data_IF_846386072657
#
_entry.id   IF_846386072657
#
_cell.length_a   1.000
_cell.length_b   1.000
_cell.length_c   1.000
_cell.angle_alpha   90.00
_cell.angle_beta   90.00
_cell.angle_gamma   90.00
#
_symmetry.space_group_name_H-M   'P 1'
#
loop_
_entity.id
_entity.type
_entity.pdbx_description
1 polymer ?
#
# COMPACT_ATOMS: atom_id res chain seq x y z
N UNK A 1 -41.98 -39.75 -7.37
CA UNK A 1 -42.10 -40.89 -6.64
C UNK A 1 -40.71 -41.33 -5.97
N UNK A 2 -40.86 -41.44 -5.42
CA UNK A 2 -39.86 -42.49 -4.01
C UNK A 2 -39.49 -43.51 -3.99
N UNK A 3 -38.13 -44.11 -3.65
CA UNK A 3 -36.88 -44.44 -3.34
C UNK A 3 -36.33 -45.04 -3.35
N UNK A 4 -34.76 -45.37 -2.52
CA UNK A 4 -34.04 -46.14 -1.71
C UNK A 4 -33.65 -47.49 -2.32
N UNK A 5 -32.24 -47.69 -1.47
CA UNK A 5 -31.95 -48.38 0.15
C UNK A 5 -30.50 -48.31 0.17
N UNK A 6 -29.81 -48.15 1.13
CA UNK A 6 -28.60 -47.69 1.86
C UNK A 6 -28.04 -49.11 2.38
N UNK A 7 -26.38 -49.23 2.63
CA UNK A 7 -25.78 -50.18 4.10
C UNK A 7 -24.36 -49.79 3.60
N UNK A 8 -23.69 -49.73 5.04
CA UNK A 8 -23.49 -50.55 5.76
C UNK A 8 -22.59 -49.84 6.81
N UNK A 9 -22.33 -49.82 8.24
CA UNK A 9 -21.36 -49.57 9.37
C UNK A 9 -20.73 -50.89 9.49
N UNK A 10 -19.55 -51.10 10.24
CA UNK A 10 -19.01 -51.92 11.80
C UNK A 10 -18.19 -50.89 12.22
N UNK A 11 -18.38 -50.82 13.68
CA UNK A 11 -18.05 -51.23 14.81
C UNK A 11 -16.63 -51.21 15.21
N UNK A 12 -16.55 -50.63 16.26
CA UNK A 12 -15.24 -51.05 17.40
C UNK A 12 -14.88 -52.42 18.00
N UNK A 13 -13.36 -53.42 18.01
CA UNK A 13 -13.20 -53.81 19.62
C UNK A 13 -12.65 -52.89 20.84
N UNK A 14 -12.41 -52.95 22.05
CA UNK A 14 -11.87 -52.37 22.85
C UNK A 14 -10.73 -53.87 23.04
N UNK A 15 -9.32 -53.20 23.54
CA UNK A 15 -9.04 -53.90 24.92
C UNK A 15 -7.42 -53.40 24.66
N UNK A 16 -7.22 -53.67 26.22
CA UNK A 16 -5.45 -54.17 27.04
C UNK A 16 -4.74 -53.42 27.14
N UNK A 17 -4.41 -52.88 28.26
CA UNK A 17 -3.28 -52.81 29.20
C UNK A 17 -2.46 -53.44 28.90
N UNK A 18 -1.37 -52.20 29.67
CA UNK A 18 -0.09 -52.82 30.35
C UNK A 18 0.55 -51.35 30.99
N UNK A 19 0.98 -51.28 32.08
CA UNK A 19 1.78 -50.48 32.82
C UNK A 19 2.81 -51.71 33.67
N UNK A 20 3.52 -52.03 34.20
CA UNK A 20 4.68 -50.68 35.00
C UNK A 20 5.94 -50.40 35.34
N UNK A 21 6.74 -49.63 35.90
CA UNK A 21 7.48 -49.78 37.20
C UNK A 21 7.80 -48.57 37.47
N UNK A 22 8.31 -48.36 38.35
CA UNK A 22 9.70 -47.77 39.17
C UNK A 22 9.94 -46.57 39.17
N UNK A 23 10.01 -45.61 41.19
CA UNK A 23 10.51 -44.33 40.80
C UNK A 23 12.14 -45.05 41.65
N UNK A 24 12.73 -43.57 41.73
CA UNK A 24 12.40 -43.26 43.19
C UNK A 24 12.84 -42.06 43.77
N UNK A 25 12.46 -41.76 44.68
CA UNK A 25 12.25 -40.01 45.11
C UNK A 25 13.64 -40.14 45.97
N UNK A 26 13.86 -38.94 45.77
CA UNK A 26 14.95 -38.42 47.01
C UNK A 26 14.23 -37.16 47.51
N UNK A 27 14.01 -36.16 48.33
CA UNK A 27 13.32 -35.21 49.21
C UNK A 27 14.61 -34.52 49.42
N UNK A 28 14.55 -32.98 49.48
CA UNK A 28 14.40 -32.33 50.75
C UNK A 28 14.32 -30.90 50.57
N UNK A 29 13.92 -29.88 51.69
CA UNK A 29 14.07 -28.53 51.66
C UNK A 29 13.38 -27.76 50.89
N UNK A 30 11.88 -26.73 51.12
CA UNK A 30 12.04 -25.71 50.92
C UNK A 30 12.88 -24.87 51.88
N UNK A 31 13.42 -23.61 51.52
CA UNK A 31 13.74 -22.08 52.30
C UNK A 31 12.37 -21.27 51.23
N UNK A 32 11.60 -20.58 52.53
CA UNK A 32 10.74 -19.38 52.14
C UNK A 32 11.99 -18.24 51.28
N UNK A 33 10.88 -17.34 51.09
CA UNK A 33 11.12 -15.92 50.39
C UNK A 33 11.73 -15.99 49.34
N UNK A 34 11.13 -15.85 47.96
CA UNK A 34 11.14 -15.46 46.33
C UNK A 34 10.18 -14.55 46.31
N UNK A 35 10.36 -12.84 46.31
CA UNK A 35 9.85 -12.24 45.75
C UNK A 35 10.10 -12.35 44.46
N UNK A 36 8.72 -13.35 43.42
CA UNK A 36 9.14 -13.36 42.16
C UNK A 36 8.35 -12.08 40.98
N UNK A 37 9.23 -11.69 40.63
CA UNK A 37 9.29 -10.59 39.24
C UNK A 37 8.12 -11.22 38.15
N UNK A 38 7.43 -10.55 38.12
CA UNK A 38 6.19 -11.16 37.09
C UNK A 38 6.35 -10.38 36.60
N UNK A 39 6.97 -10.08 34.90
CA UNK A 39 6.20 -9.96 33.74
C UNK A 39 5.29 -10.70 33.40
N UNK A 40 4.24 -9.88 32.37
CA UNK A 40 2.78 -10.06 31.91
C UNK A 40 2.62 -11.18 31.51
N UNK A 41 1.89 -12.50 32.09
CA UNK A 41 2.35 -14.03 31.34
C UNK A 41 1.80 -14.18 29.80
N UNK A 42 1.36 -13.25 29.38
CA UNK A 42 1.49 -13.32 27.67
C UNK A 42 2.96 -12.77 27.30
N UNK A 43 3.55 -11.92 28.11
CA UNK A 43 5.08 -11.68 27.47
C UNK A 43 5.54 -13.17 26.84
N UNK A 44 5.58 -14.13 28.24
CA UNK A 44 6.50 -15.31 27.95
C UNK A 44 5.33 -16.13 26.48
N UNK A 45 4.26 -15.74 25.86
CA UNK A 45 4.23 -16.32 24.91
C UNK A 45 4.96 -15.61 23.55
N UNK A 46 4.91 -14.40 23.96
CA UNK A 46 5.97 -13.26 22.62
C UNK A 46 6.85 -14.10 22.74
N UNK A 47 7.65 -14.14 23.64
CA UNK A 47 8.89 -14.85 23.69
C UNK A 47 8.75 -16.18 23.04
N UNK A 48 7.81 -16.96 23.52
CA UNK A 48 8.18 -18.50 23.31
C UNK A 48 8.06 -18.41 21.54
N UNK A 49 7.41 -17.74 20.88
CA UNK A 49 7.72 -17.99 19.42
C UNK A 49 7.66 -19.01 18.29
N UNK A 50 6.22 -19.29 18.53
CA UNK A 50 5.56 -20.32 18.13
C UNK A 50 4.51 -20.67 17.39
N UNK A 51 4.12 -20.93 16.37
CA UNK A 51 2.60 -21.08 15.69
C UNK A 51 2.44 -22.35 16.42
N UNK A 52 0.61 -22.52 16.92
CA UNK A 52 -0.17 -23.43 18.06
C UNK A 52 0.20 -24.62 17.44
N UNK A 53 0.87 -25.52 17.46
CA UNK A 53 0.67 -26.91 17.48
C UNK A 53 1.65 -27.49 18.90
N UNK A 54 1.03 -28.34 19.77
CA UNK A 54 1.34 -28.75 20.51
C UNK A 54 2.36 -28.26 22.12
N UNK A 55 1.47 -27.58 22.68
CA UNK A 55 2.19 -28.38 24.56
C UNK A 55 2.20 -29.75 24.45
N UNK A 56 3.76 -30.02 24.86
CA UNK A 56 3.88 -30.88 25.52
C UNK A 56 5.07 -30.42 26.56
N UNK A 57 4.15 -30.66 28.19
CA UNK A 57 4.92 -30.05 29.33
C UNK A 57 6.20 -30.49 29.80
N UNK A 58 7.06 -29.21 29.63
CA UNK A 58 8.40 -29.71 30.33
C UNK A 58 9.18 -28.61 29.94
N UNK A 59 9.77 -28.25 31.33
CA UNK A 59 11.01 -27.17 31.61
C UNK A 59 11.12 -25.53 30.98
N UNK A 60 10.39 -25.31 32.00
CA UNK A 60 10.70 -23.89 32.54
C UNK A 60 11.39 -22.83 32.14
N UNK A 61 10.38 -22.01 31.15
CA UNK A 61 11.80 -21.05 30.36
C UNK A 61 11.41 -19.67 31.69
N UNK A 62 10.88 -19.67 32.68
CA UNK A 62 10.69 -18.27 33.58
C UNK A 62 11.94 -17.81 34.59
N UNK A 63 12.72 -18.36 34.79
CA UNK A 63 14.12 -17.48 35.15
C UNK A 63 15.21 -17.37 34.25
N UNK A 64 15.45 -16.27 33.93
CA UNK A 64 16.67 -15.56 33.20
C UNK A 64 18.05 -14.83 33.47
N UNK A 65 17.39 -13.41 34.71
CA UNK A 65 17.84 -12.64 35.39
C UNK A 65 17.54 -12.49 36.50
N UNK A 66 18.10 -13.47 38.08
CA UNK A 66 18.14 -13.07 39.25
C UNK A 66 19.26 -12.86 39.56
N UNK A 67 19.80 -11.80 39.72
CA UNK A 67 21.55 -11.45 40.22
C UNK A 67 21.78 -9.84 40.00
N UNK A 68 21.32 -9.10 39.52
CA UNK A 68 21.95 -7.72 39.36
C UNK A 68 21.37 -6.99 40.65
N UNK A 69 22.61 -6.21 41.33
CA UNK A 69 22.51 -5.54 42.35
C UNK A 69 22.04 -4.40 42.16
N UNK A 70 20.89 -3.68 42.86
CA UNK A 70 20.68 -2.29 43.03
C UNK A 70 21.88 -1.40 43.28
N UNK A 71 22.67 -0.58 42.25
CA UNK A 71 23.65 0.14 42.72
C UNK A 71 23.35 1.33 44.32
N UNK A 72 24.09 0.29 45.03
CA UNK A 72 24.26 1.33 46.38
C UNK A 72 25.31 2.39 46.58
N UNK A 73 24.68 3.37 46.20
CA UNK A 73 26.04 4.72 46.98
C UNK A 73 26.81 4.06 48.26
N UNK A 74 27.58 3.82 48.29
CA UNK A 74 28.72 3.75 49.63
C UNK A 74 30.05 3.61 48.86
N UNK A 75 30.71 4.64 49.27
CA UNK A 75 32.08 4.72 50.00
C UNK A 75 33.24 3.98 49.35
N UNK A 76 34.37 4.96 49.17
CA UNK A 76 35.75 4.67 48.81
C UNK A 76 36.29 3.57 49.64
N UNK A 77 36.99 2.87 49.12
CA UNK A 77 38.15 1.68 49.41
C UNK A 77 39.14 1.68 48.38
N UNK A 78 40.41 1.95 47.82
CA UNK A 78 41.65 1.28 47.05
C UNK A 78 42.12 -0.13 47.31
N UNK A 79 41.98 -1.23 46.13
CA UNK A 79 42.84 -2.27 45.72
C UNK A 79 42.52 -2.98 44.65
N UNK A 80 43.15 -2.54 43.36
CA UNK A 80 43.79 -3.90 42.46
C UNK A 80 42.34 -3.62 41.53
N UNK A 81 42.56 -4.10 40.15
CA UNK A 81 41.90 -4.20 38.96
C UNK A 81 40.97 -5.14 38.50
N UNK A 82 39.68 -4.51 39.23
CA UNK A 82 38.62 -6.13 38.68
C UNK A 82 38.28 -5.68 37.09
N UNK A 83 38.20 -6.94 36.61
CA UNK A 83 37.42 -7.47 35.66
C UNK A 83 37.05 -6.62 34.87
N UNK A 84 36.62 -6.00 33.79
CA UNK A 84 36.20 -5.43 32.57
C UNK A 84 34.56 -5.83 33.34
N UNK A 85 33.71 -4.94 33.63
CA UNK A 85 32.31 -5.20 34.12
C UNK A 85 31.97 -4.93 32.70
N UNK A 86 30.95 -5.53 31.76
CA UNK A 86 30.49 -5.56 30.69
C UNK A 86 29.55 -4.53 30.77
N UNK A 87 29.62 -3.11 31.05
CA UNK A 87 28.40 -2.15 31.53
C UNK A 87 27.69 -2.19 29.73
N UNK A 88 26.53 -2.83 30.23
CA UNK A 88 25.42 -2.86 29.23
C UNK A 88 25.15 -1.37 28.61
N UNK A 89 26.02 -1.73 27.01
CA UNK A 89 26.20 -0.09 26.55
C UNK A 89 25.12 0.50 25.91
N UNK A 90 23.75 -0.51 26.02
CA UNK A 90 22.80 -0.16 25.64
C UNK A 90 21.51 0.57 26.73
N UNK A 91 21.74 0.28 27.89
CA UNK A 91 21.18 0.65 29.03
C UNK A 91 21.68 2.54 29.17
N UNK A 92 22.96 2.66 28.37
CA UNK A 92 23.38 3.64 28.50
C UNK A 92 22.99 5.08 27.23
N UNK A 93 22.04 4.39 26.56
CA UNK A 93 21.35 5.24 25.45
C UNK A 93 20.63 6.17 26.07
N UNK A 94 20.10 7.59 25.72
CA UNK A 94 19.08 8.01 26.12
C UNK A 94 17.78 7.42 26.14
N UNK A 95 16.40 7.58 26.44
CA UNK A 95 15.32 6.70 26.31
C UNK A 95 14.70 7.66 24.82
N UNK A 96 14.59 8.74 24.23
CA UNK A 96 14.05 9.03 22.93
C UNK A 96 15.46 8.17 22.07
N UNK A 97 16.88 7.77 21.91
CA UNK A 97 16.55 6.67 21.27
C UNK A 97 16.39 5.77 21.12
N UNK A 98 15.91 5.11 22.22
CA UNK A 98 15.33 3.64 22.44
C UNK A 98 14.08 3.71 21.91
N UNK A 99 13.20 4.63 22.03
CA UNK A 99 11.88 4.78 21.44
C UNK A 99 12.30 4.89 19.80
N UNK A 100 13.01 5.70 19.60
CA UNK A 100 13.22 5.87 17.78
C UNK A 100 14.04 4.35 17.42
N UNK A 101 14.87 3.20 17.62
CA UNK A 101 15.10 2.03 17.61
C UNK A 101 13.52 1.30 17.81
N UNK A 102 13.38 1.41 18.86
CA UNK A 102 11.61 0.46 18.81
C UNK A 102 10.80 0.85 17.64
N UNK A 103 10.95 1.84 17.19
CA UNK A 103 9.98 2.77 15.89
C UNK A 103 10.12 1.52 14.87
N UNK A 104 11.27 1.08 14.32
CA UNK A 104 11.77 0.49 13.11
C UNK A 104 11.30 -1.34 13.58
N UNK A 105 11.41 -1.89 14.58
CA UNK A 105 10.61 -2.94 14.77
C UNK A 105 9.49 -3.55 14.83
N UNK A 106 9.18 -4.51 14.15
CA UNK A 106 8.03 -5.82 14.78
C UNK A 106 7.01 -5.27 15.64
N UNK A 107 6.07 -5.08 16.35
CA UNK A 107 5.69 -4.73 17.71
C UNK A 107 5.85 -6.32 18.51
N UNK A 108 6.30 -7.39 18.19
CA UNK A 108 6.25 -8.40 18.81
C UNK A 108 7.89 -8.42 18.91
N UNK A 109 8.91 -8.08 18.18
CA UNK A 109 9.98 -7.84 18.69
C UNK A 109 10.35 -6.62 19.85
N UNK A 110 10.06 -5.36 19.45
CA UNK A 110 9.44 -4.18 19.85
C UNK A 110 9.43 -5.18 21.26
N UNK A 111 8.35 -5.55 21.66
CA UNK A 111 7.56 -6.00 23.27
C UNK A 111 8.53 -6.87 23.70
N UNK A 112 9.38 -7.83 22.90
CA UNK A 112 10.28 -9.01 23.21
C UNK A 112 11.93 -8.50 23.82
N UNK A 113 11.73 -6.58 23.69
CA UNK A 113 13.05 -6.37 23.61
C UNK A 113 12.36 -5.92 25.97
N UNK A 114 11.76 -5.81 26.35
CA UNK A 114 10.98 -6.11 27.32
C UNK A 114 11.78 -6.50 28.42
N UNK A 115 12.67 -7.65 28.17
CA UNK A 115 13.57 -8.76 29.36
C UNK A 115 14.85 -8.47 28.95
N UNK A 116 15.01 -7.53 27.87
CA UNK A 116 16.69 -7.15 28.03
C UNK A 116 16.92 -6.28 29.18
N UNK A 117 16.35 -5.24 29.96
CA UNK A 117 16.97 -4.88 31.14
C UNK A 117 15.68 -4.43 31.70
N UNK A 118 15.45 -4.18 33.06
CA UNK A 118 14.32 -3.21 33.37
C UNK A 118 13.90 -2.15 32.83
N UNK A 119 14.61 -1.35 32.44
CA UNK A 119 14.81 -0.12 31.63
C UNK A 119 13.64 -0.40 30.71
N UNK A 120 14.10 -0.79 29.42
CA UNK A 120 13.55 -1.69 28.57
C UNK A 120 11.78 -2.18 28.37
N UNK A 121 11.45 -2.97 29.79
CA UNK A 121 9.92 -3.32 30.37
C UNK A 121 8.98 -2.50 29.83
N UNK A 122 8.82 -1.43 29.63
CA UNK A 122 7.86 -0.29 29.36
C UNK A 122 8.22 0.63 27.81
N UNK A 123 9.17 0.97 27.57
CA UNK A 123 9.48 1.33 26.24
C UNK A 123 9.04 1.22 24.94
N UNK A 124 8.20 -0.07 24.92
CA UNK A 124 7.72 -0.18 23.58
C UNK A 124 6.02 0.17 23.69
N UNK A 125 5.75 0.51 25.03
CA UNK A 125 4.39 1.49 25.29
C UNK A 125 4.21 2.49 24.90
N UNK A 126 5.50 3.64 24.60
CA UNK A 126 5.52 4.60 24.23
C UNK A 126 6.67 5.00 22.98
N UNK A 127 6.76 3.85 22.34
CA UNK A 127 7.11 3.75 20.81
C UNK A 127 6.44 4.34 20.12
N UNK A 128 7.19 5.88 19.01
CA UNK A 128 6.50 6.69 18.30
C UNK A 128 5.97 5.76 17.33
N UNK A 129 6.55 4.86 16.35
CA UNK A 129 6.55 3.65 15.63
C UNK A 129 5.30 2.09 16.07
N UNK A 130 4.43 2.09 15.03
CA UNK A 130 3.88 0.44 15.75
C UNK A 130 3.92 -0.18 13.94
N UNK A 131 4.40 -0.93 14.24
CA UNK A 131 4.10 -2.28 12.97
C UNK A 131 3.85 -3.18 13.05
N UNK A 132 2.33 -3.85 12.85
CA UNK A 132 1.97 -4.85 12.48
C UNK A 132 2.43 -6.16 11.42
N UNK A 133 2.48 -7.53 11.84
CA UNK A 133 2.83 -8.25 10.61
C UNK A 133 3.66 -7.82 9.74
N UNK A 134 5.00 -7.56 10.44
CA UNK A 134 5.93 -6.70 9.71
C UNK A 134 7.31 -8.14 9.47
N UNK A 135 6.90 -9.45 10.22
CA UNK A 135 7.83 -10.15 10.45
C UNK A 135 8.96 -10.80 8.95
N UNK A 136 10.02 -11.14 9.70
CA UNK A 136 11.63 -10.81 8.43
C UNK A 136 11.03 -11.88 7.56
N UNK A 137 10.24 -12.84 7.36
CA UNK A 137 9.84 -13.57 6.15
C UNK A 137 8.86 -13.21 5.48
N UNK A 138 8.54 -12.37 5.13
CA UNK A 138 7.64 -11.58 3.91
C UNK A 138 5.93 -11.89 4.08
N UNK A 139 6.10 -13.47 4.97
CA UNK A 139 4.53 -14.27 5.11
C UNK A 139 3.79 -12.81 6.06
N UNK A 140 2.37 -13.10 4.60
CA UNK A 140 1.45 -12.54 5.58
C UNK A 140 0.71 -13.41 6.58
N UNK A 141 1.07 -12.34 7.61
CA UNK A 141 0.31 -13.30 9.04
C UNK A 141 -1.49 -13.28 9.41
N UNK A 142 -2.10 -13.68 9.10
CA UNK A 142 -3.80 -13.81 9.44
C UNK A 142 -4.34 -12.88 10.88
N UNK A 143 -5.39 -12.53 10.50
CA UNK A 143 -5.72 -11.64 11.69
C UNK A 143 -6.26 -13.06 13.21
N UNK A 144 -6.60 -13.80 12.90
CA UNK A 144 -7.09 -14.60 13.80
C UNK A 144 -5.31 -14.75 14.78
N UNK A 145 -4.50 -15.17 14.08
CA UNK A 145 -2.81 -15.35 14.68
C UNK A 145 -2.63 -13.64 15.05
N UNK A 146 -3.18 -12.73 14.70
CA UNK A 146 -2.83 -11.57 15.30
C UNK A 146 -3.63 -11.16 16.89
N UNK A 147 -4.03 -11.67 16.17
CA UNK A 147 -6.15 -10.47 17.32
C UNK A 147 -5.44 -10.01 18.52
N UNK A 148 -5.03 -11.18 18.67
CA UNK A 148 -5.37 -11.46 20.50
C UNK A 148 -4.21 -10.96 21.26
N UNK A 149 -2.65 -10.42 20.17
CA UNK A 149 -1.65 -10.24 20.77
C UNK A 149 -1.98 -8.29 20.26
N UNK A 150 -2.35 -8.40 19.43
CA UNK A 150 -2.41 -6.49 18.75
C UNK A 150 -3.36 -5.91 19.77
N UNK A 151 -4.94 -6.61 19.96
CA UNK A 151 -5.74 -6.07 21.08
C UNK A 151 -5.21 -5.61 22.72
N UNK A 152 -4.26 -6.92 23.24
CA UNK A 152 -3.53 -6.25 24.01
C UNK A 152 -2.73 -5.34 23.87
N UNK A 153 -1.61 -5.58 23.49
CA UNK A 153 -1.04 -4.64 22.43
C UNK A 153 -1.32 -3.05 22.86
N UNK A 154 -2.50 -2.81 21.67
CA UNK A 154 -2.75 -1.75 21.77
C UNK A 154 -3.79 -1.09 23.41
N UNK A 155 -4.51 -2.06 24.18
CA UNK A 155 -4.72 -1.68 25.07
C UNK A 155 -3.92 -1.29 26.05
N UNK A 156 -2.75 -2.03 26.46
CA UNK A 156 -1.66 -1.56 27.09
C UNK A 156 -0.59 -0.35 27.03
N UNK A 157 -0.77 -0.14 25.45
CA UNK A 157 -0.12 1.49 25.18
C UNK A 157 -1.14 2.48 25.47
N UNK A 158 -2.02 2.20 25.49
CA UNK A 158 -3.22 3.27 25.92
C UNK A 158 -3.41 4.42 24.53
N UNK A 159 -3.20 5.55 24.70
CA UNK A 159 -3.55 6.75 23.82
C UNK A 159 -2.08 7.32 23.64
N UNK A 160 -1.38 6.69 23.80
CA UNK A 160 0.20 7.17 23.36
C UNK A 160 0.39 7.41 21.68
N UNK A 161 1.70 8.89 21.57
CA UNK A 161 1.11 9.61 20.19
C UNK A 161 1.89 8.61 19.64
N UNK A 162 0.89 8.07 18.25
CA UNK A 162 1.55 6.94 17.39
C UNK A 162 2.56 8.85 15.88
N UNK A 163 3.62 8.44 15.37
CA UNK A 163 4.20 8.84 14.45
C UNK A 163 3.68 8.42 13.11
N UNK A 164 3.92 7.10 13.10
CA UNK A 164 4.00 5.89 11.79
C UNK A 164 2.65 4.60 12.57
N UNK A 165 2.23 4.44 11.64
CA UNK A 165 1.93 2.70 11.89
C UNK A 165 1.28 1.69 11.05
N UNK A 166 1.90 1.08 10.19
CA UNK A 166 1.76 -0.16 9.58
C UNK A 166 1.60 -1.43 9.66
N UNK A 167 0.47 -1.64 9.43
CA UNK A 167 -0.25 -2.94 9.43
C UNK A 167 -0.51 -3.54 7.90
N UNK A 168 0.59 -4.80 8.16
CA UNK A 168 0.08 -5.87 7.17
C UNK A 168 -0.35 -7.26 7.64
N UNK A 169 -1.42 -7.30 7.18
CA UNK A 169 -2.12 -8.38 7.49
C UNK A 169 -3.03 -9.11 6.22
N UNK A 170 -2.71 -10.62 6.92
CA UNK A 170 -2.90 -11.49 5.40
C UNK A 170 -4.68 -12.16 6.02
N UNK A 171 -5.25 -13.04 5.26
CA UNK A 171 -6.01 -13.62 5.71
C UNK A 171 -7.29 -13.53 6.68
N UNK A 172 -8.32 -13.03 6.95
CA UNK A 172 -9.09 -12.56 7.87
C UNK A 172 -10.80 -13.47 7.25
N UNK A 173 -10.73 -14.75 8.21
CA UNK A 173 -11.50 -16.03 7.56
C UNK A 173 -12.82 -15.69 8.05
N UNK A 174 -13.08 -15.27 9.16
CA UNK A 174 -14.18 -14.59 10.36
C UNK A 174 -14.57 -14.03 9.71
N UNK A 175 -15.94 -13.14 9.85
CA UNK A 175 -16.36 -11.53 9.52
C UNK A 175 -16.22 -11.03 10.80
N UNK A 176 -15.72 -11.54 12.09
CA UNK A 176 -15.18 -10.44 13.07
C UNK A 176 -14.15 -10.27 13.05
N UNK A 177 -12.81 -10.82 12.12
CA UNK A 177 -11.67 -10.42 12.03
C UNK A 177 -11.38 -9.15 11.46
N UNK A 178 -12.69 -8.43 10.56
CA UNK A 178 -12.74 -7.28 9.96
C UNK A 178 -13.26 -5.92 10.87
N UNK A 179 -14.12 -6.55 11.76
CA UNK A 179 -14.28 -5.34 13.04
C UNK A 179 -12.89 -5.16 13.81
N UNK A 180 -11.76 -5.92 14.22
CA UNK A 180 -10.64 -6.32 14.47
C UNK A 180 -10.06 -5.02 13.94
N UNK A 181 -9.72 -5.01 13.01
CA UNK A 181 -8.96 -4.71 11.72
C UNK A 181 -9.42 -3.25 11.70
N UNK A 182 -10.63 -2.83 11.53
CA UNK A 182 -11.19 -1.60 11.77
C UNK A 182 -10.89 -0.76 12.68
N UNK A 183 -10.58 -1.42 14.23
CA UNK A 183 -10.49 -1.11 15.36
C UNK A 183 -8.83 -0.75 15.31
N UNK A 184 -7.99 -1.39 15.09
CA UNK A 184 -6.62 -1.30 15.00
C UNK A 184 -5.90 -0.11 14.32
N UNK A 185 -6.50 0.06 13.01
CA UNK A 185 -7.01 1.20 11.85
C UNK A 185 -7.82 2.31 12.71
N UNK A 186 -8.49 2.61 13.10
CA UNK A 186 -8.92 3.66 13.83
C UNK A 186 -8.29 3.91 15.12
N UNK A 187 -7.65 3.10 15.95
CA UNK A 187 -7.25 3.45 17.08
C UNK A 187 -5.49 4.16 16.39
N UNK A 188 -5.29 3.81 15.27
CA UNK A 188 -3.95 4.53 15.16
C UNK A 188 -3.90 6.00 14.67
N UNK A 189 -5.77 6.17 14.14
CA UNK A 189 -5.79 7.47 13.29
C UNK A 189 -6.56 8.61 14.90
N UNK A 190 -6.79 7.51 16.20
CA UNK A 190 -6.98 8.01 17.91
C UNK A 190 -5.68 8.48 18.34
N UNK A 191 -4.69 7.65 18.04
CA UNK A 191 -3.19 8.22 18.73
C UNK A 191 -2.68 9.42 17.94
N UNK A 192 -3.10 10.13 17.13
CA UNK A 192 -2.57 11.11 16.20
C UNK A 192 -1.81 11.02 14.89
N UNK A 193 -1.60 9.02 14.59
CA UNK A 193 -0.70 8.93 13.49
C UNK A 193 -0.56 10.32 11.99
N UNK A 194 1.16 10.02 11.57
CA UNK A 194 1.49 11.06 10.89
C UNK A 194 0.97 9.94 9.54
N UNK A 195 1.70 8.95 9.58
CA UNK A 195 1.75 7.82 8.16
C UNK A 195 1.32 7.02 8.25
N UNK A 196 -0.12 6.51 7.98
CA UNK A 196 -0.87 5.37 8.36
C UNK A 196 -0.76 4.32 6.72
N UNK A 197 -0.21 3.24 7.00
CA UNK A 197 -0.41 2.24 6.27
C UNK A 197 -0.86 0.67 6.08
N UNK A 198 -2.20 0.57 5.36
CA UNK A 198 -2.92 -0.33 5.70
C UNK A 198 -2.44 -1.49 4.33
N UNK A 199 -1.68 -2.78 4.85
CA UNK A 199 -1.63 -3.66 3.88
C UNK A 199 -2.68 -4.71 3.80
N UNK A 200 -3.47 -4.97 3.07
CA UNK A 200 -3.96 -6.08 3.23
C UNK A 200 -3.58 -7.57 2.23
N UNK A 201 -3.51 -8.37 2.03
CA UNK A 201 -3.65 -9.93 1.09
C UNK A 201 -4.64 -10.97 1.85
N UNK A 202 -5.69 -11.05 0.79
CA UNK A 202 -6.57 -12.21 0.64
C UNK A 202 -6.54 -13.20 -0.08
N UNK A 203 -6.63 -14.77 0.15
CA UNK A 203 -6.19 -15.45 -0.57
C UNK A 203 -8.32 -15.54 -1.16
N UNK A 204 -8.82 -15.11 -1.31
CA UNK A 204 -10.55 -14.94 -1.88
C UNK A 204 -9.76 -14.50 -3.26
N UNK A 205 -10.36 -14.87 -4.56
CA UNK A 205 -10.80 -14.52 -5.39
C UNK A 205 -12.43 -13.67 -5.61
N UNK A 206 -13.63 -14.05 -5.01
CA UNK A 206 -14.39 -13.68 -5.00
C UNK A 206 -14.72 -11.83 -4.98
N UNK A 207 -14.29 -11.65 -3.54
CA UNK A 207 -14.22 -10.23 -2.85
C UNK A 207 -12.92 -9.87 -1.85
N UNK A 208 -12.10 -10.14 -2.20
CA UNK A 208 -10.21 -9.88 -1.62
C UNK A 208 -10.51 -8.51 -0.87
N UNK A 209 -11.09 -7.60 -1.24
CA UNK A 209 -11.07 -6.47 -0.06
C UNK A 209 -11.37 -6.01 0.86
N UNK A 210 -10.93 -5.48 2.16
CA UNK A 210 -10.91 -5.62 3.46
C UNK A 210 -12.29 -4.60 2.91
N UNK A 211 -13.45 -4.49 4.27
CA UNK A 211 -14.42 -3.59 4.69
C UNK A 211 -13.88 -2.41 5.73
N UNK A 212 -13.46 -1.12 5.14
CA UNK A 212 -13.23 -0.31 6.40
C UNK A 212 -14.95 0.11 6.38
N UNK A 213 -15.02 0.67 8.14
CA UNK A 213 -16.24 1.25 7.95
C UNK A 213 -16.76 2.73 7.03
N UNK A 214 -17.31 3.00 6.86
CA UNK A 214 -17.59 4.12 6.10
C UNK A 214 -18.16 5.47 6.69
N UNK A 215 -17.03 5.86 7.65
CA UNK A 215 -16.86 6.82 8.00
C UNK A 215 -15.31 8.15 7.81
N UNK A 216 -15.41 9.19 7.74
CA UNK A 216 -14.67 9.98 7.57
C UNK A 216 -13.39 9.91 8.30
N UNK A 217 -12.33 10.33 8.19
CA UNK A 217 -11.39 10.10 8.87
C UNK A 217 -11.04 11.79 9.54
N UNK A 218 -11.13 11.73 10.52
CA UNK A 218 -10.58 12.83 11.62
C UNK A 218 -9.47 12.98 12.51
N UNK A 219 -8.64 13.84 11.80
CA UNK A 219 -7.20 13.58 11.99
C UNK A 219 -6.75 15.13 11.68
N UNK A 220 -5.80 15.82 12.82
CA UNK A 220 -5.36 16.76 12.92
C UNK A 220 -3.43 16.77 12.29
N UNK A 221 -3.40 15.29 12.30
CA UNK A 221 -2.24 15.30 12.07
C UNK A 221 -1.53 13.72 11.31
N UNK A 222 -2.44 13.28 10.35
CA UNK A 222 -2.31 12.54 9.62
C UNK A 222 -1.48 13.07 8.04
N UNK A 223 -0.09 12.89 7.55
CA UNK A 223 0.34 13.67 6.50
C UNK A 223 0.00 12.53 5.43
N UNK A 224 0.09 10.87 5.36
CA UNK A 224 0.18 10.27 4.45
C UNK A 224 -0.54 9.07 4.64
N UNK A 225 -1.45 8.75 3.68
CA UNK A 225 -2.17 7.36 3.47
C UNK A 225 -1.96 6.44 2.84
N UNK A 226 -1.61 5.74 3.18
CA UNK A 226 -1.16 4.23 1.86
C UNK A 226 -2.39 3.28 2.32
N UNK A 227 -3.14 2.63 1.58
CA UNK A 227 -4.26 1.36 1.41
C UNK A 227 -3.50 0.58 0.16
N UNK A 228 -4.04 -0.78 0.77
CA UNK A 228 -3.68 -1.97 -0.34
C UNK A 228 -4.63 -2.52 0.08
N UNK A 229 -5.27 -2.91 -1.19
CA UNK A 229 -6.72 -4.32 -1.28
C UNK A 229 -7.42 -3.60 -0.01
N UNK A 230 -7.93 -2.22 -0.03
CA UNK A 230 -9.25 -2.23 0.78
C UNK A 230 -10.70 -1.51 -0.19
N UNK A 231 -12.07 -1.65 0.45
CA UNK A 231 -12.91 -1.27 -0.60
C UNK A 231 -13.01 0.15 0.42
N UNK A 232 -13.14 1.53 -0.65
CA UNK A 232 -13.42 2.31 -0.33
C UNK A 232 -14.71 3.24 -1.08
N UNK A 233 -15.42 3.13 -0.18
CA UNK A 233 -16.83 3.85 0.27
C UNK A 233 -17.01 5.77 0.22
N UNK A 234 -18.00 5.82 -0.30
CA UNK A 234 -18.01 7.59 -0.49
C UNK A 234 -17.52 8.67 0.69
N UNK A 235 -18.11 8.34 1.93
CA UNK A 235 -17.73 9.20 3.48
C UNK A 235 -16.26 8.58 3.70
N UNK A 236 -15.80 7.16 3.50
CA UNK A 236 -14.04 7.40 4.01
C UNK A 236 -13.48 7.79 2.72
N UNK A 237 -13.81 8.83 1.55
CA UNK A 237 -12.89 9.13 0.54
C UNK A 237 -13.05 10.60 0.81
N UNK A 238 -14.06 11.09 1.73
CA UNK A 238 -13.94 12.38 2.01
C UNK A 238 -12.95 12.91 3.35
N UNK A 239 -12.11 13.41 2.74
CA UNK A 239 -11.14 13.60 3.50
C UNK A 239 -10.88 15.17 3.57
N UNK A 240 -11.73 16.12 3.73
CA UNK A 240 -12.16 17.26 4.30
C UNK A 240 -11.95 17.49 5.91
N UNK A 241 -11.74 17.14 6.70
CA UNK A 241 -11.41 16.41 8.36
C UNK A 241 -9.78 15.93 8.80
N UNK A 242 -8.90 16.27 7.67
CA UNK A 242 -7.72 15.76 7.62
C UNK A 242 -7.11 16.93 6.86
N UNK A 243 -6.48 18.15 7.65
CA UNK A 243 -6.32 19.40 7.05
C UNK A 243 -4.31 19.28 6.58
N UNK A 244 -4.07 18.45 7.44
CA UNK A 244 -2.32 18.22 6.93
C UNK A 244 -1.99 17.18 6.10
N UNK A 245 -3.10 16.35 5.23
CA UNK A 245 -3.17 15.34 4.11
C UNK A 245 -2.51 15.86 3.08
N UNK A 246 -1.16 14.90 2.84
CA UNK A 246 -0.49 15.54 1.65
C UNK A 246 -0.26 14.71 0.71
N UNK A 247 -0.23 12.80 1.13
CA UNK A 247 -0.03 12.22 0.57
C UNK A 247 -0.91 10.70 0.65
N UNK A 248 -1.59 10.49 -0.62
CA UNK A 248 -2.86 9.64 -1.05
C UNK A 248 -2.17 8.39 -1.20
N UNK A 249 -1.91 7.57 -1.30
CA UNK A 249 -1.43 6.06 -1.85
C UNK A 249 -2.64 5.12 -1.97
N UNK A 250 -3.56 4.27 -3.03
CA UNK A 250 -4.42 3.68 -3.28
C UNK A 250 -3.83 2.73 -4.18
N UNK A 251 -3.39 1.50 -3.82
CA UNK A 251 -3.11 0.22 -4.50
C UNK A 251 -4.42 -0.82 -4.63
N UNK A 252 -4.89 -1.38 -5.87
CA UNK A 252 -5.28 -2.27 -5.45
C UNK A 252 -6.83 -2.26 -4.70
N UNK A 253 -7.20 -1.09 -4.93
CA UNK A 253 -8.39 -0.48 -3.91
C UNK A 253 -9.76 -0.64 -4.67
N UNK A 254 -10.41 -0.83 -3.87
CA UNK A 254 -12.02 -1.02 -4.57
C UNK A 254 -12.80 0.44 -4.66
N UNK A 255 -13.05 1.14 -5.80
CA UNK A 255 -13.81 2.42 -5.77
C UNK A 255 -15.28 1.96 -6.16
N UNK A 256 -15.84 0.73 -6.89
CA UNK A 256 -16.51 0.70 -7.43
C UNK A 256 -18.17 1.20 -6.89
N UNK A 257 -18.14 1.74 -5.45
CA UNK A 257 -19.56 2.03 -5.07
C UNK A 257 -19.58 3.49 -4.80
N UNK A 258 -18.05 3.92 -5.02
CA UNK A 258 -17.58 5.55 -4.76
C UNK A 258 -18.47 6.24 -6.09
N UNK A 259 -18.82 7.35 -5.58
CA UNK A 259 -19.10 8.69 -6.46
C UNK A 259 -18.10 10.03 -6.41
N UNK A 260 -17.51 9.57 -5.40
CA UNK A 260 -16.44 11.14 -5.32
C UNK A 260 -15.29 10.99 -4.19
N UNK A 261 -13.77 11.46 -4.57
CA UNK A 261 -12.36 11.54 -3.97
C UNK A 261 -12.76 13.20 -3.58
N UNK A 262 -12.63 13.62 -2.54
CA UNK A 262 -12.75 14.98 -1.82
C UNK A 262 -11.60 15.02 -1.09
N UNK A 263 -10.35 15.91 -1.24
CA UNK A 263 -8.91 16.62 -0.34
C UNK A 263 -9.10 18.02 -0.76
N UNK A 264 -8.73 18.52 0.37
CA UNK A 264 -8.39 20.44 -0.17
C UNK A 264 -6.90 19.93 0.03
N UNK A 265 -6.12 19.16 1.09
CA UNK A 265 -4.68 19.33 1.29
C UNK A 265 -3.99 18.56 0.78
N UNK A 266 -4.31 17.65 -0.12
CA UNK A 266 -3.48 16.38 -0.82
C UNK A 266 -2.70 16.86 -1.99
N UNK A 267 -1.60 16.74 -1.96
CA UNK A 267 -0.63 16.92 -2.82
C UNK A 267 0.13 16.51 -3.98
N UNK A 268 0.14 14.91 -3.25
CA UNK A 268 0.03 14.06 -4.33
C UNK A 268 -0.85 12.88 -4.30
N UNK A 269 -1.41 12.25 -5.18
CA UNK A 269 -2.53 11.38 -5.61
C UNK A 269 -2.11 9.85 -6.46
N UNK A 270 -1.62 9.14 -5.95
CA UNK A 270 -1.46 7.66 -6.55
C UNK A 270 -2.86 6.60 -6.62
N UNK A 271 -3.20 6.10 -7.80
CA UNK A 271 -4.24 5.18 -7.97
C UNK A 271 -3.68 4.23 -8.64
N UNK A 272 -3.36 2.87 -8.30
CA UNK A 272 -2.72 1.68 -9.19
C UNK A 272 -3.63 0.76 -8.66
N UNK A 273 -3.64 -0.10 -9.83
CA UNK A 273 -4.16 -1.34 -9.82
C UNK A 273 -6.06 -1.46 -9.68
N UNK A 274 -6.12 -0.69 -9.44
CA UNK A 274 -7.63 -0.48 -8.64
C UNK A 274 -8.68 -0.45 -9.39
N UNK A 275 -9.94 -1.08 -8.95
CA UNK A 275 -11.36 -1.25 -9.73
C UNK A 275 -12.46 0.44 -9.61
N UNK A 276 -12.58 0.64 -10.75
CA UNK A 276 -13.51 1.58 -10.58
C UNK A 276 -15.02 0.96 -11.46
N UNK A 277 -16.07 2.15 -10.79
CA UNK A 277 -17.35 1.56 -11.46
C UNK A 277 -17.47 1.76 -13.13
N UNK A 278 -18.42 0.92 -13.19
CA UNK A 278 -19.18 0.66 -14.90
C UNK A 278 -19.57 1.11 -15.13
N UNK A 279 -20.35 1.58 -14.62
CA UNK A 279 -21.85 2.13 -14.82
C UNK A 279 -21.82 4.10 -14.38
N UNK A 280 -21.26 4.43 -13.39
CA UNK A 280 -20.91 5.74 -13.00
C UNK A 280 -19.10 6.01 -13.01
N UNK A 281 -19.08 7.13 -12.98
CA UNK A 281 -17.86 7.85 -12.81
C UNK A 281 -17.11 8.33 -11.89
N UNK A 282 -16.37 8.22 -10.98
CA UNK A 282 -15.82 8.38 -9.61
C UNK A 282 -15.43 9.79 -10.32
N UNK A 283 -15.41 10.81 -9.39
CA UNK A 283 -15.12 12.19 -9.42
C UNK A 283 -14.05 12.72 -8.48
N UNK A 284 -12.87 12.85 -8.61
CA UNK A 284 -11.95 13.13 -7.96
C UNK A 284 -11.44 14.67 -7.89
N UNK A 285 -12.14 15.52 -6.52
CA UNK A 285 -11.80 16.58 -6.32
C UNK A 285 -10.53 16.55 -5.17
N UNK A 286 -9.47 17.15 -5.76
CA UNK A 286 -8.69 17.65 -5.24
C UNK A 286 -7.65 18.94 -5.78
N UNK A 287 -8.11 19.96 -5.71
CA UNK A 287 -7.91 21.15 -6.16
C UNK A 287 -6.10 21.85 -6.03
N UNK A 288 -5.64 21.03 -4.62
CA UNK A 288 -4.48 21.66 -4.47
C UNK A 288 -3.36 20.58 -5.01
N UNK A 289 -3.73 19.31 -5.47
CA UNK A 289 -2.30 18.78 -6.00
C UNK A 289 -1.71 18.98 -7.01
N UNK A 290 -0.73 18.80 -6.64
CA UNK A 290 0.75 18.77 -7.39
C UNK A 290 0.96 17.40 -8.42
N UNK A 291 0.91 16.26 -7.95
CA UNK A 291 1.68 15.26 -8.42
C UNK A 291 0.07 14.21 -8.35
N UNK A 292 -0.05 13.69 -9.61
CA UNK A 292 -1.25 12.76 -10.11
C UNK A 292 -0.32 11.39 -10.72
N UNK A 293 -1.00 10.34 -9.96
CA UNK A 293 -0.71 9.19 -10.58
C UNK A 293 -2.00 8.05 -11.04
N UNK A 294 -2.17 8.15 -11.84
CA UNK A 294 -3.45 6.81 -11.96
C UNK A 294 -2.60 5.76 -13.07
N UNK A 295 -2.40 4.62 -13.03
CA UNK A 295 -2.17 3.73 -13.63
C UNK A 295 -3.16 2.19 -12.89
N UNK A 296 -3.29 1.13 -14.03
CA UNK A 296 -3.64 -0.24 -14.04
C UNK A 296 -5.00 -0.08 -13.60
N UNK A 297 -5.71 0.73 -14.02
CA UNK A 297 -7.28 0.86 -13.27
C UNK A 297 -8.42 0.52 -14.19
N UNK A 298 -9.37 -0.48 -13.78
CA UNK A 298 -10.65 -0.98 -14.86
C UNK A 298 -11.79 -0.62 -14.69
N UNK A 299 -12.71 -0.62 -15.20
CA UNK A 299 -13.96 0.08 -15.25
C UNK A 299 -13.73 1.23 -15.67
N UNK A 300 -14.55 2.49 -15.30
CA UNK A 300 -14.49 4.22 -16.07
C UNK A 300 -13.62 4.38 -15.93
N UNK A 301 -13.31 5.31 -16.73
CA UNK A 301 -11.98 5.93 -16.41
C UNK A 301 -12.79 7.42 -14.98
N UNK A 302 -12.07 7.84 -13.87
CA UNK A 302 -12.38 8.59 -13.15
C UNK A 302 -12.40 10.25 -14.04
N UNK A 303 -13.24 11.22 -13.49
CA UNK A 303 -13.51 12.53 -14.23
C UNK A 303 -12.66 13.12 -13.22
N UNK A 304 -11.43 14.38 -13.32
CA UNK A 304 -10.15 14.83 -12.99
C UNK A 304 -11.02 16.27 -12.89
N UNK A 305 -11.45 17.07 -12.06
CA UNK A 305 -11.53 18.01 -11.55
C UNK A 305 -10.76 19.01 -11.31
N UNK A 306 -10.80 20.36 -11.51
CA UNK A 306 -10.04 21.71 -11.83
C UNK A 306 -8.54 21.27 -11.08
N UNK A 307 -7.42 21.13 -11.36
CA UNK A 307 -5.95 21.54 -10.79
C UNK A 307 -5.06 22.21 -10.74
N UNK A 308 -5.56 23.31 -10.29
CA UNK A 308 -5.14 24.42 -10.89
C UNK A 308 -2.93 24.36 -10.51
N UNK A 309 -2.76 23.24 -9.93
CA UNK A 309 -1.70 23.49 -8.80
C UNK A 309 -0.88 22.50 -9.70
N UNK A 310 -1.25 21.46 -10.42
CA UNK A 310 -0.39 20.41 -10.93
C UNK A 310 0.58 20.34 -11.83
N UNK A 311 1.86 19.87 -11.28
CA UNK A 311 2.89 19.92 -11.96
C UNK A 311 3.16 19.11 -12.69
N UNK A 312 3.00 17.53 -12.36
CA UNK A 312 3.61 16.45 -12.71
C UNK A 312 1.93 15.16 -12.64
N UNK A 313 1.84 14.90 -14.09
CA UNK A 313 0.96 13.90 -14.28
C UNK A 313 1.31 13.04 -14.61
N UNK A 314 0.82 11.57 -14.31
CA UNK A 314 0.79 9.71 -15.28
C UNK A 314 -0.31 9.76 -15.34
N UNK A 315 -0.88 9.54 -15.91
CA UNK A 315 -2.09 8.34 -16.56
C UNK A 315 -1.96 7.63 -17.86
N UNK A 316 -2.10 6.10 -17.38
CA UNK A 316 -1.84 5.16 -18.00
C UNK A 316 -3.49 4.27 -18.08
N UNK A 317 -4.40 4.31 -19.20
CA UNK A 317 -5.15 3.61 -19.35
C UNK A 317 -5.14 2.62 -20.42
N UNK A 318 -5.15 1.19 -19.63
CA UNK A 318 -5.51 -0.24 -20.19
C UNK A 318 -6.56 -0.64 -20.62
N UNK A 319 -6.22 -2.08 -21.06
CA UNK A 319 -7.24 -2.61 -21.87
C UNK A 319 -8.79 -3.27 -21.38
N UNK A 320 -8.73 -2.93 -19.50
CA UNK A 320 -9.46 -3.64 -18.43
C UNK A 320 -10.33 -2.62 -18.34
N UNK A 321 -10.07 -1.14 -18.92
CA UNK A 321 -10.89 0.06 -19.12
C UNK A 321 -12.14 -0.11 -19.91
N UNK A 322 -13.34 0.04 -19.41
CA UNK A 322 -14.58 -0.15 -19.95
C UNK A 322 -14.87 1.40 -21.39
N UNK A 323 -13.99 1.97 -21.19
CA UNK A 323 -13.77 3.34 -22.15
C UNK A 323 -13.06 3.37 -23.30
N UNK A 324 -13.95 1.83 -24.07
CA UNK A 324 -12.94 1.08 -25.26
C UNK A 324 -14.30 1.00 -25.85
N UNK A 325 -13.62 1.24 -27.63
CA UNK A 325 -14.23 0.62 -28.41
C UNK A 325 -14.36 0.04 -29.43
N UNK A 326 -14.51 -1.32 -29.33
CA UNK A 326 -14.13 -2.56 -30.39
C UNK A 326 -14.46 -2.74 -32.04
N UNK A 327 -15.39 -1.63 -32.32
CA UNK A 327 -15.08 -1.30 -33.66
C UNK A 327 -14.42 -0.23 -34.12
N UNK A 328 -12.84 0.27 -32.96
CA UNK A 328 -11.91 0.81 -33.99
C UNK A 328 -11.28 0.32 -34.83
N UNK A 329 -11.11 -0.94 -35.08
CA UNK A 329 -10.66 -1.41 -36.23
C UNK A 329 -11.37 -1.22 -37.19
N UNK A 330 -12.79 -1.04 -37.05
CA UNK A 330 -13.79 -0.94 -38.38
C UNK A 330 -14.56 0.40 -38.47
N UNK A 331 -14.03 1.67 -37.66
CA UNK A 331 -14.32 2.73 -37.75
C UNK A 331 -13.23 3.63 -38.29
N UNK A 332 -13.20 3.59 -39.36
CA UNK A 332 -12.32 4.51 -40.49
C UNK A 332 -12.30 5.95 -40.13
N UNK A 333 -11.16 6.61 -40.18
CA UNK A 333 -10.62 7.64 -40.15
C UNK A 333 -11.51 8.46 -40.35
N UNK A 334 -11.37 9.57 -40.02
CA UNK A 334 -12.87 10.62 -40.50
C UNK A 334 -13.90 10.60 -39.78
N UNK A 335 -14.68 9.68 -40.17
CA UNK A 335 -16.00 9.44 -39.68
C UNK A 335 -16.55 9.40 -38.70
N UNK A 336 -17.84 10.04 -37.82
CA UNK A 336 -17.95 10.01 -36.30
C UNK A 336 -18.17 8.62 -35.59
N UNK A 337 -17.33 7.71 -35.30
CA UNK A 337 -18.17 5.95 -35.02
C UNK A 337 -19.48 6.37 -34.44
N UNK A 338 -19.85 5.65 -35.24
CA UNK A 338 -21.57 5.61 -34.52
C UNK A 338 -22.42 4.37 -33.37
N UNK A 339 -20.78 4.34 -32.61
CA UNK A 339 -20.86 3.69 -31.27
C UNK A 339 -21.48 4.84 -30.29
N UNK A 340 -22.89 4.96 -30.10
CA UNK A 340 -23.26 5.77 -28.92
C UNK A 340 -22.36 5.83 -27.90
N UNK A 341 -21.02 5.68 -27.37
CA UNK A 341 -20.36 5.91 -27.08
C UNK A 341 -18.81 6.58 -26.88
N UNK A 342 -18.97 6.83 -28.14
CA UNK A 342 -18.03 7.79 -29.44
C UNK A 342 -18.50 9.02 -29.80
N UNK A 343 -19.88 8.68 -30.35
CA UNK A 343 -20.66 9.34 -30.49
C UNK A 343 -22.03 10.66 -30.23
N UNK A 344 -22.38 10.03 -29.12
CA UNK A 344 -23.51 10.03 -28.48
C UNK A 344 -23.62 10.06 -26.58
N UNK A 345 -23.31 11.23 -26.24
CA UNK A 345 -24.18 12.28 -25.16
C UNK A 345 -24.00 11.84 -23.58
N UNK A 346 -22.85 11.26 -23.48
CA UNK A 346 -22.60 10.73 -22.17
C UNK A 346 -21.28 12.10 -21.38
N UNK A 347 -21.97 12.95 -20.82
CA UNK A 347 -21.65 14.14 -20.59
C UNK A 347 -20.90 15.45 -20.91
N UNK A 348 -21.11 16.38 -20.54
CA UNK A 348 -21.10 17.98 -21.20
C UNK A 348 -19.31 17.88 -21.02
N UNK A 349 -18.77 17.70 -20.72
CA UNK A 349 -17.41 18.13 -20.53
C UNK A 349 -16.04 16.77 -20.89
N UNK A 350 -15.00 17.10 -20.74
CA UNK A 350 -13.85 16.39 -20.55
C UNK A 350 -13.76 15.97 -19.52
N UNK A 351 -13.00 14.17 -19.41
CA UNK A 351 -13.27 13.68 -18.12
C UNK A 351 -11.62 13.55 -17.72
N UNK A 352 -10.85 13.56 -18.43
CA UNK A 352 -9.32 13.26 -17.72
C UNK A 352 -8.44 15.28 -18.09
N UNK A 353 -8.03 15.35 -19.41
CA UNK A 353 -7.72 16.10 -19.91
C UNK A 353 -7.60 17.85 -19.63
N UNK A 354 -9.17 18.17 -19.11
CA UNK A 354 -9.32 19.60 -18.67
C UNK A 354 -8.65 19.25 -17.47
N UNK A 355 -8.89 18.39 -16.28
CA UNK A 355 -8.40 18.56 -15.03
C UNK A 355 -6.20 18.55 -14.97
N UNK A 356 -5.93 17.75 -16.17
CA UNK A 356 -4.54 17.81 -16.15
C UNK A 356 -3.86 18.90 -17.01
N UNK A 357 -4.75 19.99 -17.38
CA UNK A 357 -4.40 21.50 -18.27
C UNK A 357 -3.40 21.87 -17.94
N UNK A 358 -2.84 22.18 -16.37
CA UNK A 358 -1.94 23.14 -15.90
C UNK A 358 -1.00 22.33 -15.88
N UNK A 359 -1.04 21.11 -16.40
CA UNK A 359 0.61 20.30 -15.79
C UNK A 359 1.90 20.73 -16.71
N UNK A 360 2.81 20.59 -16.06
CA UNK A 360 4.04 20.68 -16.77
C UNK A 360 4.64 19.83 -17.14
N UNK A 361 4.77 18.14 -16.32
CA UNK A 361 5.16 17.47 -17.36
C UNK A 361 3.91 16.60 -17.22
N UNK A 362 3.28 15.51 -18.46
CA UNK A 362 2.74 14.92 -18.43
C UNK A 362 3.05 13.30 -19.21
N UNK A 363 2.37 12.38 -18.62
CA UNK A 363 2.63 10.96 -19.32
C UNK A 363 1.47 10.38 -19.34
N UNK A 364 0.90 9.70 -21.00
CA UNK A 364 -0.38 9.63 -21.17
C UNK A 364 -0.22 8.32 -21.88
N UNK A 365 -0.35 7.64 -21.57
CA UNK A 365 -0.34 5.84 -22.11
C UNK A 365 -1.43 5.50 -22.20
N UNK A 366 -1.67 4.55 -23.32
CA UNK A 366 -3.14 4.36 -23.80
C UNK A 366 -2.32 3.07 -24.72
N UNK A 367 -4.07 2.50 -24.61
CA UNK A 367 -4.10 1.22 -25.67
C UNK A 367 -4.99 1.16 -27.17
N UNK A 368 -4.67 1.29 -28.37
CA UNK A 368 -5.60 1.75 -29.95
C UNK A 368 -6.80 1.51 -29.16
N UNK A 369 -7.62 0.61 -28.87
CA UNK A 369 -8.70 0.48 -28.55
C UNK A 369 -9.42 1.07 -27.44
N UNK A 370 -8.75 2.10 -27.03
CA UNK A 370 -8.99 3.04 -26.16
C UNK A 370 -9.61 4.78 -26.59
N UNK A 371 -10.88 4.91 -25.97
CA UNK A 371 -11.49 6.48 -27.01
C UNK A 371 -11.22 7.92 -25.95
N UNK A 372 -10.74 7.54 -24.75
CA UNK A 372 -11.12 8.31 -23.82
C UNK A 372 -10.55 9.83 -23.93
N UNK A 373 -8.84 9.69 -24.59
CA UNK A 373 -8.09 10.77 -24.59
C UNK A 373 -8.80 11.53 -25.87
N UNK A 374 -9.12 10.78 -26.60
CA UNK A 374 -9.62 10.96 -28.39
C UNK A 374 -10.68 11.93 -28.36
N UNK A 375 -11.90 11.27 -27.45
CA UNK A 375 -12.87 11.93 -26.89
C UNK A 375 -12.58 12.95 -25.96
N UNK A 376 -11.71 13.37 -25.19
CA UNK A 376 -10.98 14.72 -24.36
C UNK A 376 -10.70 15.91 -25.31
N UNK A 377 -9.87 15.38 -26.02
CA UNK A 377 -9.51 16.29 -27.40
C UNK A 377 -10.48 17.19 -28.60
N UNK A 378 -11.89 16.31 -27.96
CA UNK A 378 -12.62 17.32 -28.79
C UNK A 378 -12.97 18.75 -28.52
N UNK A 379 -12.81 18.54 -27.19
CA UNK A 379 -12.96 19.98 -26.45
C UNK A 379 -11.79 21.24 -26.19
N UNK A 380 -10.78 20.13 -26.96
CA UNK A 380 -9.26 21.12 -27.16
C UNK A 380 -8.78 21.79 -26.33
N UNK A 381 -8.35 21.18 -25.03
CA UNK A 381 -7.96 22.11 -23.65
C UNK A 381 -6.68 22.41 -24.06
N UNK A 382 -6.19 23.71 -23.12
CA UNK A 382 -4.97 24.09 -23.92
C UNK A 382 -3.95 23.74 -22.51
N UNK A 383 -3.13 23.53 -22.89
CA UNK A 383 -1.68 22.59 -22.17
C UNK A 383 -0.76 23.99 -21.95
N UNK A 384 -1.36 25.01 -21.33
CA UNK A 384 -0.40 26.46 -21.24
C UNK A 384 1.16 26.46 -20.60
N UNK A 385 0.90 25.37 -19.92
CA UNK A 385 2.41 25.02 -18.77
C UNK A 385 3.25 23.98 -19.13
N UNK A 386 2.63 22.88 -20.44
CA UNK A 386 3.14 22.40 -20.17
C UNK A 386 4.45 21.98 -20.99
N UNK A 387 5.76 21.40 -20.72
CA UNK A 387 7.02 21.52 -21.27
C UNK A 387 7.75 20.09 -21.41
N UNK A 388 7.10 18.95 -20.86
CA UNK A 388 7.38 17.01 -20.77
C UNK A 388 6.27 16.45 -21.13
N UNK A 389 6.04 16.23 -22.07
CA UNK A 389 4.61 15.32 -22.96
C UNK A 389 5.41 14.15 -23.35
N UNK A 390 5.23 13.28 -22.64
CA UNK A 390 5.35 11.52 -22.92
C UNK A 390 3.85 11.03 -23.71
N UNK A 391 4.11 10.23 -24.58
CA UNK A 391 3.19 9.69 -25.48
C UNK A 391 3.27 8.15 -25.94
N UNK A 392 2.46 7.16 -26.01
CA UNK A 392 2.81 6.02 -26.23
C UNK A 392 2.17 6.03 -27.88
N UNK A 393 2.68 4.46 -28.59
CA UNK A 393 2.16 4.32 -29.93
C UNK A 393 0.61 4.61 -30.36
N UNK A 394 -0.49 4.86 -29.13
CA UNK A 394 -1.64 5.06 -29.13
C UNK A 394 -1.52 6.40 -30.38
N UNK A 395 -0.92 7.38 -29.96
CA UNK A 395 -1.17 8.88 -30.48
C UNK A 395 -0.36 8.82 -31.82
N UNK A 396 0.39 7.94 -32.07
CA UNK A 396 0.92 7.70 -33.40
C UNK A 396 -0.04 6.48 -34.57
N UNK A 397 -0.71 6.19 -34.21
CA UNK A 397 -1.91 6.12 -35.59
C UNK A 397 -1.95 6.41 -36.64
N UNK A 398 -1.67 5.79 -37.74
CA UNK A 398 -2.09 6.44 -39.17
C UNK A 398 -3.47 6.88 -39.40
N UNK A 399 -4.30 6.66 -38.78
CA UNK A 399 -6.05 7.38 -39.23
C UNK A 399 -6.11 8.41 -38.33
N UNK A 400 -5.25 8.44 -37.44
CA UNK A 400 -5.34 9.39 -36.18
C UNK A 400 -4.64 10.32 -35.78
N UNK A 401 -3.60 10.84 -36.76
CA UNK A 401 -2.54 12.03 -36.66
C UNK A 401 -3.45 13.44 -36.32
N UNK A 402 -4.69 13.19 -35.86
CA UNK A 402 -5.17 14.64 -35.55
C UNK A 402 -5.24 14.52 -33.70
N UNK A 403 -5.25 13.19 -33.44
CA UNK A 403 -4.74 13.49 -31.72
C UNK A 403 -3.50 14.10 -31.37
N UNK A 404 -2.36 13.67 -31.80
CA UNK A 404 -0.97 14.19 -32.00
C UNK A 404 -0.75 15.51 -32.46
N UNK A 405 -1.51 15.83 -33.69
CA UNK A 405 -1.31 16.95 -33.89
C UNK A 405 -2.26 18.21 -32.96
N UNK A 406 -3.55 17.48 -32.49
CA UNK A 406 -4.30 18.52 -31.79
C UNK A 406 -3.37 18.57 -30.58
N UNK A 407 -3.01 18.25 -29.79
CA UNK A 407 -2.31 18.20 -28.35
C UNK A 407 -1.25 18.85 -28.75
N UNK A 408 -0.16 18.79 -29.53
CA UNK A 408 0.47 19.78 -29.82
C UNK A 408 0.60 21.48 -30.42
N UNK A 409 -0.55 21.11 -31.02
CA UNK A 409 -1.43 22.79 -31.11
C UNK A 409 -1.83 23.70 -30.04
N UNK A 410 -2.33 22.87 -28.86
CA UNK A 410 -2.61 23.16 -27.76
C UNK A 410 -1.08 23.29 -26.62
N UNK A 411 -0.12 23.13 -27.08
CA UNK A 411 0.91 23.21 -26.24
C UNK A 411 2.08 24.16 -26.52
N UNK A 412 2.04 25.74 -26.36
CA UNK A 412 2.88 26.31 -27.06
C UNK A 412 3.70 26.31 -26.48
N UNK A 413 4.29 26.08 -25.44
CA UNK A 413 5.67 25.56 -24.48
C UNK A 413 6.25 24.42 -24.39
N UNK A 414 5.87 23.87 -25.41
CA UNK A 414 6.11 22.56 -25.13
C UNK A 414 7.27 22.27 -25.52
N UNK A 415 8.75 21.66 -24.27
CA UNK A 415 10.12 21.85 -24.94
C UNK A 415 10.76 20.27 -25.06
N UNK A 416 9.75 19.41 -24.65
CA UNK A 416 10.79 18.47 -24.97
C UNK A 416 9.12 16.96 -25.16
N UNK A 417 9.21 16.45 -26.26
CA UNK A 417 8.66 15.18 -26.78
C UNK A 417 9.15 14.04 -26.51
N UNK A 418 8.41 13.31 -26.15
CA UNK A 418 8.62 11.87 -26.25
C UNK A 418 7.81 10.58 -27.06
N UNK A 419 8.02 10.27 -27.62
CA UNK A 419 7.10 9.07 -27.88
C UNK A 419 7.61 7.47 -27.76
N UNK A 420 7.26 7.17 -26.77
CA UNK A 420 7.34 5.76 -26.66
C UNK A 420 6.21 4.32 -27.43
N UNK A 421 7.19 3.73 -28.91
CA UNK A 421 6.50 3.23 -30.06
C UNK A 421 6.96 1.58 -29.33
N UNK A 422 5.55 0.83 -28.94
CA UNK A 422 5.81 -0.42 -28.72
C UNK A 422 5.39 -1.25 -30.00
N UNK A 423 6.54 -1.97 -30.87
CA UNK A 423 6.47 -2.53 -32.08
C UNK A 423 5.84 -4.33 -31.52
N UNK A 424 4.98 -4.65 -32.16
CA UNK A 424 4.81 -5.85 -32.04
C UNK A 424 5.18 -6.61 -33.51
N UNK A 425 6.59 -7.00 -33.54
CA UNK A 425 7.07 -7.54 -34.96
C UNK A 425 8.30 -7.73 -34.52
N UNK A 426 9.02 -8.58 -35.10
CA UNK A 426 10.67 -9.56 -34.73
C UNK A 426 11.27 -7.79 -35.39
N UNK A 427 12.67 -7.44 -34.57
CA UNK A 427 13.96 -7.28 -34.80
C UNK A 427 14.31 -5.71 -35.30
N UNK A 428 14.27 -4.45 -35.00
CA UNK A 428 15.69 -4.12 -34.56
C UNK A 428 15.89 -2.87 -33.68
N UNK A 429 16.77 -2.52 -32.89
CA UNK A 429 17.13 -1.91 -32.10
C UNK A 429 17.32 -0.59 -32.60
N UNK A 430 16.92 0.54 -32.33
CA UNK A 430 17.14 1.79 -32.06
C UNK A 430 16.32 3.31 -31.46
N UNK A 431 17.35 4.27 -30.41
CA UNK A 431 16.97 4.86 -29.75
C UNK A 431 17.62 6.36 -30.97
N UNK A 432 16.40 6.79 -31.47
CA UNK A 432 16.68 8.09 -32.07
C UNK A 432 16.51 9.22 -31.41
N UNK A 433 17.40 10.28 -30.77
CA UNK A 433 17.56 11.52 -30.52
C UNK A 433 17.41 12.52 -31.48
N UNK A 434 16.55 13.04 -31.86
CA UNK A 434 16.07 14.26 -32.93
C UNK A 434 16.34 15.68 -31.96
N UNK A 435 17.23 16.41 -32.40
CA UNK A 435 17.53 18.05 -31.94
C UNK A 435 17.01 18.32 -33.25
N UNK A 436 15.82 19.68 -33.17
CA UNK A 436 15.61 20.22 -34.32
C UNK A 436 15.70 21.18 -34.48
N UNK A 437 16.99 20.78 -35.41
CA UNK A 437 17.98 21.89 -36.37
C UNK A 437 17.16 22.38 -37.63
N UNK A 438 16.72 23.26 -37.83
CA UNK A 438 16.12 23.63 -39.18
C UNK A 438 15.64 22.95 -40.14
N UNK A 439 14.33 21.96 -40.15
CA UNK A 439 13.51 21.40 -40.68
C UNK A 439 12.39 22.87 -40.79
N UNK A 440 11.73 22.79 -41.92
CA UNK A 440 10.72 23.64 -42.20
C UNK A 440 9.51 23.10 -41.17
N UNK A 441 9.55 24.17 -39.90
CA UNK A 441 8.62 24.31 -39.04
C UNK A 441 7.44 24.69 -39.54
N UNK A 442 6.69 23.18 -39.45
CA UNK A 442 4.97 23.36 -40.09
C UNK A 442 4.71 24.50 -38.79
N UNK A 443 3.16 25.06 -38.62
CA UNK A 443 2.78 26.61 -37.99
C UNK A 443 1.98 25.71 -36.80
N UNK A 444 2.20 24.65 -36.91
CA UNK A 444 1.23 23.69 -35.96
C UNK A 444 2.37 23.54 -34.95
N UNK A 445 3.50 23.22 -34.81
CA UNK A 445 4.55 23.28 -33.62
C UNK A 445 5.37 23.92 -33.11
N UNK A 446 5.07 23.75 -31.74
CA UNK A 446 5.51 24.68 -30.88
C UNK A 446 6.74 25.05 -31.06
N UNK A 447 7.04 26.73 -30.73
CA UNK A 447 8.64 26.90 -31.45
C UNK A 447 9.79 26.95 -30.04
N UNK A 448 8.95 26.45 -29.19
CA UNK A 448 9.60 25.96 -28.25
C UNK A 448 10.19 24.60 -28.21
N UNK A 449 9.64 24.13 -28.91
CA UNK A 449 9.89 22.29 -28.90
C UNK A 449 11.39 22.34 -29.53
N UNK A 450 12.26 21.52 -28.24
CA UNK A 450 13.96 21.71 -28.21
C UNK A 450 14.19 20.26 -28.71
N UNK A 451 13.38 19.33 -27.73
CA UNK A 451 14.03 18.02 -27.77
C UNK A 451 12.71 17.06 -28.47
N UNK A 452 13.22 15.75 -29.30
CA UNK A 452 12.09 14.72 -29.44
C UNK A 452 12.91 13.61 -29.90
N UNK A 453 12.19 12.43 -28.61
CA UNK A 453 12.83 11.64 -28.19
C UNK A 453 12.05 10.39 -28.77
N UNK A 454 12.66 9.45 -29.49
CA UNK A 454 11.68 8.31 -29.72
C UNK A 454 12.45 6.81 -29.10
N UNK A 455 11.78 6.60 -27.96
CA UNK A 455 11.86 5.27 -27.35
C UNK A 455 11.33 4.15 -28.27
N UNK A 456 12.14 3.19 -28.61
CA UNK A 456 11.38 1.78 -29.01
C UNK A 456 11.58 0.36 -27.91
N UNK A 457 10.94 -0.15 -27.55
CA UNK A 457 11.42 -0.58 -26.45
C UNK A 457 11.11 -2.28 -26.79
N UNK A 458 12.80 -3.38 -27.07
CA UNK A 458 13.16 -4.31 -26.92
C UNK A 458 12.71 -5.27 -26.07
N UNK A 459 12.18 -6.40 -26.64
CA UNK A 459 12.56 -7.95 -25.56
C UNK A 459 13.09 -8.49 -25.63
N UNK A 460 14.23 -8.37 -24.59
CA UNK A 460 15.16 -9.50 -24.54
C UNK A 460 15.30 -10.76 -24.40
N UNK A 461 15.13 -11.72 -25.13
CA UNK A 461 15.11 -12.95 -24.75
C UNK A 461 16.49 -13.85 -24.95
N UNK A 462 17.37 -13.74 -23.77
CA UNK A 462 18.66 -14.55 -23.58
C UNK A 462 18.54 -15.44 -22.37
N UNK A 463 18.93 -16.78 -22.22
CA UNK A 463 20.05 -17.22 -21.37
C UNK A 463 20.83 -18.01 -22.65
N UNK A 464 22.16 -17.93 -22.56
CA UNK A 464 22.95 -18.22 -23.15
C UNK A 464 22.69 -19.99 -23.15
N UNK A 465 23.22 -20.20 -24.29
CA UNK A 465 24.66 -21.71 -24.31
C UNK A 465 24.55 -22.36 -23.74
N UNK A 466 24.79 -23.57 -23.96
CA UNK A 466 25.54 -25.38 -23.80
C UNK A 466 24.42 -26.66 -23.75
N UNK A 467 24.86 -27.19 -24.59
CA UNK A 467 25.86 -27.87 -25.33
C UNK A 467 25.17 -28.68 -27.23
#
# INVERSE_FOLDING_TARGET
MNPLPPHLVPVLPDSALCSPAARPRFGFASPQGLRAWRCEPWVVEVLAGRTPLQLSTGSDARIMFDGMPAQKRGKEFEGDPAEAIDEDRTGALPDALLHHVLSFLPAEEAVRTCVLARRWRHLWKSAPGLRIGCLRDYEWVSVPALRRFVDRLLILRGASPLDTCELRIGDFPEDDDEDHVNCWFRYAIACGVRVLALHVERNNYHDPWLWLDDLPLVSQHLTTLELHCVRCDDSFLDFASCPALEHLKFEYCCFSWSTKISSESAKSLSITDSPFSHSSRLHIHAPNLVSLHLDDFWGRTPVLESMPFLVEAYVRVTVDCVDCCDKLLLCDAGQDCPCEYCSGNIGNGSVLLKGLSRARKLVLISKPQMFIFKRDLRWCPTFSMLKTLLLNDYWCVPDDHRALACILEHSPVLEKLTLQLFSEGPDHKMEMKGTLSSMKRSSVISEHLKIVEIKCEAVDERPSAAD
#
